data_IF_974181144457
#
_entry.id   IF_974181144457
#
_cell.length_a   1.000
_cell.length_b   1.000
_cell.length_c   1.000
_cell.angle_alpha   90.00
_cell.angle_beta   90.00
_cell.angle_gamma   90.00
#
_symmetry.space_group_name_H-M   'P 1'
#
loop_
_entity.id
_entity.type
_entity.pdbx_description
1 polymer ?
#
# COMPACT_ATOMS: atom_id res chain seq x y z
N UNK A 1 -33.12 -20.84 -60.31
CA UNK A 1 -31.60 -20.53 -59.65
C UNK A 1 -31.77 -19.48 -58.73
N UNK A 2 -31.86 -19.66 -57.59
CA UNK A 2 -32.56 -18.17 -57.15
C UNK A 2 -32.21 -18.74 -55.53
N UNK A 3 -32.14 -20.18 -54.81
CA UNK A 3 -32.24 -20.77 -53.44
C UNK A 3 -30.93 -20.82 -52.37
N UNK A 4 -30.20 -19.95 -52.91
CA UNK A 4 -28.85 -19.95 -52.41
C UNK A 4 -28.38 -18.78 -51.53
N UNK A 5 -29.29 -17.19 -52.08
CA UNK A 5 -29.34 -16.16 -51.49
C UNK A 5 -30.34 -16.28 -50.19
N UNK A 6 -31.29 -17.02 -49.81
CA UNK A 6 -32.00 -16.89 -48.83
C UNK A 6 -31.45 -17.02 -47.32
N UNK A 7 -30.47 -18.08 -47.49
CA UNK A 7 -30.02 -19.48 -46.16
C UNK A 7 -28.92 -18.34 -45.72
N UNK A 8 -28.12 -17.42 -46.63
CA UNK A 8 -27.21 -16.76 -46.09
C UNK A 8 -28.25 -15.24 -45.28
N UNK A 9 -29.09 -14.99 -45.73
CA UNK A 9 -29.62 -13.77 -45.09
C UNK A 9 -30.28 -14.32 -43.24
N UNK A 10 -30.77 -15.45 -43.12
CA UNK A 10 -31.49 -15.96 -42.65
C UNK A 10 -30.77 -15.90 -41.54
N UNK A 11 -29.48 -16.22 -41.43
CA UNK A 11 -28.31 -16.62 -40.45
C UNK A 11 -27.64 -15.36 -39.81
N UNK A 12 -27.69 -14.18 -41.00
CA UNK A 12 -27.42 -13.05 -40.50
C UNK A 12 -28.24 -12.47 -39.54
N UNK A 13 -29.64 -12.20 -39.35
CA UNK A 13 -30.59 -12.08 -38.99
C UNK A 13 -30.34 -12.71 -37.36
N UNK A 14 -30.24 -13.73 -37.23
CA UNK A 14 -29.74 -14.69 -35.97
C UNK A 14 -29.15 -14.42 -35.39
N UNK A 15 -27.80 -14.38 -36.22
CA UNK A 15 -26.72 -13.92 -35.28
C UNK A 15 -26.64 -12.34 -34.95
N UNK A 16 -26.75 -10.83 -35.63
CA UNK A 16 -27.42 -10.00 -35.78
C UNK A 16 -28.54 -10.13 -34.14
N UNK A 17 -30.12 -10.78 -33.95
CA UNK A 17 -30.59 -10.86 -33.23
C UNK A 17 -29.88 -11.32 -31.43
N UNK A 18 -28.98 -12.95 -31.77
CA UNK A 18 -28.28 -13.16 -30.70
C UNK A 18 -26.87 -11.99 -29.92
N UNK A 19 -26.74 -11.56 -30.95
CA UNK A 19 -25.97 -10.52 -30.84
C UNK A 19 -26.60 -9.63 -29.93
N UNK A 20 -27.73 -8.91 -30.15
CA UNK A 20 -28.27 -7.99 -29.42
C UNK A 20 -28.93 -8.12 -28.14
N UNK A 21 -29.46 -9.82 -28.06
CA UNK A 21 -29.48 -10.12 -26.83
C UNK A 21 -28.80 -10.66 -25.58
N UNK A 22 -27.54 -10.70 -26.19
CA UNK A 22 -26.14 -10.53 -25.37
C UNK A 22 -25.65 -9.71 -25.09
N UNK A 23 -25.66 -8.36 -25.69
CA UNK A 23 -25.54 -6.61 -25.31
C UNK A 23 -26.36 -6.42 -24.63
N UNK A 24 -27.70 -6.76 -24.29
CA UNK A 24 -29.08 -6.80 -23.29
C UNK A 24 -28.82 -7.39 -22.21
N UNK A 25 -28.52 -8.42 -22.04
CA UNK A 25 -28.02 -9.22 -20.91
C UNK A 25 -27.03 -8.58 -19.85
N UNK A 26 -25.33 -8.33 -21.16
CA UNK A 26 -24.45 -7.19 -20.18
C UNK A 26 -25.20 -6.02 -20.01
N UNK A 27 -25.80 -5.26 -20.54
CA UNK A 27 -26.30 -4.46 -20.31
C UNK A 27 -27.32 -4.01 -18.85
N UNK A 28 -27.65 -5.19 -18.82
CA UNK A 28 -28.94 -5.32 -17.47
C UNK A 28 -28.01 -5.43 -16.40
N UNK A 29 -27.04 -7.04 -16.80
CA UNK A 29 -25.68 -6.88 -15.57
C UNK A 29 -25.02 -5.94 -15.23
N UNK A 30 -24.49 -4.17 -15.87
CA UNK A 30 -23.84 -3.26 -15.65
C UNK A 30 -24.73 -2.51 -14.82
N UNK A 31 -25.96 -2.27 -15.39
CA UNK A 31 -26.80 -1.70 -14.67
C UNK A 31 -27.08 -2.19 -13.24
N UNK A 32 -27.53 -3.42 -13.06
CA UNK A 32 -27.79 -4.08 -11.49
C UNK A 32 -25.86 -3.62 -10.77
N UNK A 33 -24.76 -3.77 -11.31
CA UNK A 33 -23.60 -3.86 -10.53
C UNK A 33 -23.26 -1.97 -10.41
N UNK A 34 -23.74 -1.49 -10.93
CA UNK A 34 -24.03 0.46 -10.87
C UNK A 34 -24.54 0.90 -9.72
N UNK A 35 -25.88 0.19 -9.54
CA UNK A 35 -27.09 0.52 -8.60
C UNK A 35 -26.29 -0.19 -7.25
N UNK A 36 -25.90 -1.66 -7.43
CA UNK A 36 -25.32 -2.12 -6.41
C UNK A 36 -23.95 -0.99 -5.86
N UNK A 37 -23.16 -0.61 -6.76
CA UNK A 37 -22.22 0.38 -5.99
C UNK A 37 -22.29 1.30 -5.52
N UNK A 38 -23.43 2.07 -6.31
CA UNK A 38 -24.25 3.57 -6.05
C UNK A 38 -24.77 3.34 -4.08
N UNK A 39 -25.30 2.48 -4.07
CA UNK A 39 -26.29 2.07 -2.36
C UNK A 39 -25.13 1.54 -1.28
N UNK A 40 -24.05 0.97 -2.17
CA UNK A 40 -22.40 1.19 -1.23
C UNK A 40 -21.76 2.20 -0.99
N UNK A 41 -21.63 3.03 -1.88
CA UNK A 41 -21.37 4.43 -1.93
C UNK A 41 -22.01 5.36 -0.67
N UNK A 42 -23.45 5.09 -1.11
CA UNK A 42 -24.26 6.48 -0.23
C UNK A 42 -24.24 5.38 1.09
N UNK A 43 -23.90 4.02 1.64
CA UNK A 43 -24.14 3.87 3.13
C UNK A 43 -22.52 4.10 3.02
N UNK A 44 -21.32 4.36 2.75
CA UNK A 44 -20.07 4.96 3.10
C UNK A 44 -20.14 6.37 3.21
N UNK A 45 -21.23 7.03 2.50
CA UNK A 45 -21.09 8.28 2.68
C UNK A 45 -21.81 8.64 3.94
N UNK A 46 -23.14 8.40 3.96
CA UNK A 46 -23.89 8.12 5.64
C UNK A 46 -22.86 7.71 6.60
N UNK A 47 -21.95 6.56 6.24
CA UNK A 47 -21.56 6.63 7.65
C UNK A 47 -19.91 7.12 8.23
N UNK A 48 -19.75 7.99 6.54
CA UNK A 48 -19.20 9.00 7.31
C UNK A 48 -18.77 10.10 7.81
N UNK A 49 -20.10 10.78 7.28
CA UNK A 49 -20.64 11.44 7.89
C UNK A 49 -21.18 11.72 9.39
N UNK A 50 -21.69 10.63 9.21
CA UNK A 50 -22.24 10.58 10.86
C UNK A 50 -20.99 9.93 12.05
N UNK A 51 -19.72 9.49 11.48
CA UNK A 51 -18.81 9.21 12.11
C UNK A 51 -17.40 9.77 12.17
N UNK A 52 -17.62 11.46 11.11
CA UNK A 52 -16.00 11.76 10.61
C UNK A 52 -15.79 12.47 12.16
N UNK A 53 -16.56 13.29 12.63
CA UNK A 53 -15.73 14.08 13.37
C UNK A 53 -16.05 13.45 14.70
N UNK A 54 -16.64 12.37 15.20
CA UNK A 54 -15.89 11.70 16.30
C UNK A 54 -14.56 11.00 16.07
N UNK A 55 -13.77 10.86 14.76
CA UNK A 55 -13.24 10.08 14.19
C UNK A 55 -11.74 11.64 14.38
N UNK A 56 -12.20 12.25 13.80
CA UNK A 56 -11.38 14.04 13.97
C UNK A 56 -11.06 14.36 14.97
N UNK A 57 -11.92 14.12 15.93
CA UNK A 57 -11.62 14.55 17.62
C UNK A 57 -10.58 13.77 18.17
N UNK A 58 -10.86 12.34 17.81
CA UNK A 58 -9.92 11.31 18.64
C UNK A 58 -8.63 11.48 17.89
N UNK A 59 -8.71 11.61 17.10
CA UNK A 59 -6.77 12.12 16.44
C UNK A 59 -5.97 12.81 16.78
N UNK A 60 -6.87 14.21 16.89
CA UNK A 60 -6.93 15.63 16.91
C UNK A 60 -6.61 15.72 18.27
N UNK A 61 -7.59 15.92 18.86
CA UNK A 61 -7.55 16.18 20.69
C UNK A 61 -7.54 14.82 21.73
N UNK A 62 -7.34 13.62 20.65
CA UNK A 62 -7.15 12.55 21.85
C UNK A 62 -8.10 12.21 22.74
N UNK A 63 -9.41 12.31 22.36
CA UNK A 63 -10.68 11.90 22.89
C UNK A 63 -10.71 10.68 22.99
N UNK A 64 -11.52 9.74 23.86
CA UNK A 64 -11.95 8.69 23.74
C UNK A 64 -12.64 8.32 22.83
N UNK A 65 -12.94 7.07 21.65
CA UNK A 65 -14.17 6.62 20.49
C UNK A 65 -14.77 5.98 21.36
N UNK A 66 -16.14 5.92 21.27
CA UNK A 66 -16.89 5.06 21.85
C UNK A 66 -17.97 4.03 20.13
N UNK A 67 -17.45 4.31 18.98
CA UNK A 67 -17.65 3.73 17.73
C UNK A 67 -17.19 2.17 17.93
N UNK A 68 -17.77 1.52 17.91
CA UNK A 68 -17.88 0.30 17.37
C UNK A 68 -17.92 -0.43 15.84
N UNK A 69 -16.52 -1.38 15.83
CA UNK A 69 -17.25 -1.10 14.13
C UNK A 69 -17.48 -2.81 14.08
N UNK A 70 -18.84 -2.96 13.31
CA UNK A 70 -19.31 -4.05 13.41
C UNK A 70 -19.41 -5.02 12.26
N UNK A 71 -19.32 -4.38 11.28
CA UNK A 71 -18.97 -5.01 9.68
C UNK A 71 -17.64 -4.47 9.38
N UNK A 72 -17.04 -5.71 8.52
CA UNK A 72 -15.96 -5.23 7.45
C UNK A 72 -15.51 -4.14 6.59
N UNK A 73 -17.08 -3.48 6.04
CA UNK A 73 -17.18 -2.58 5.36
C UNK A 73 -16.51 -0.90 5.91
N UNK A 74 -17.23 -1.16 7.45
CA UNK A 74 -16.96 0.00 8.63
C UNK A 74 -15.36 0.36 8.65
N UNK A 75 -15.25 -0.88 8.50
CA UNK A 75 -13.62 -1.04 8.61
C UNK A 75 -12.55 -0.62 7.93
N UNK A 76 -12.76 -1.04 6.74
CA UNK A 76 -12.40 -0.88 5.26
C UNK A 76 -12.58 0.69 5.08
N UNK A 77 -13.49 0.83 5.51
CA UNK A 77 -13.88 2.78 4.88
C UNK A 77 -13.15 3.56 6.43
N UNK A 78 -12.78 3.40 7.59
CA UNK A 78 -12.35 3.61 8.66
C UNK A 78 -10.95 4.15 8.34
N UNK A 79 -10.65 3.01 8.04
CA UNK A 79 -9.12 2.82 7.00
C UNK A 79 -8.73 3.49 6.13
N UNK A 80 -9.65 3.96 5.28
CA UNK A 80 -9.47 5.07 4.22
C UNK A 80 -9.38 6.31 4.89
N UNK A 81 -10.31 6.56 6.04
CA UNK A 81 -10.21 7.63 6.79
C UNK A 81 -8.63 7.86 7.31
N UNK A 82 -8.15 7.17 8.17
CA UNK A 82 -6.94 7.26 8.61
C UNK A 82 -5.61 7.35 7.67
N UNK A 83 -5.60 6.60 6.33
CA UNK A 83 -5.20 6.64 5.32
C UNK A 83 -5.04 8.36 4.64
N UNK A 84 -6.06 8.85 4.74
CA UNK A 84 -6.00 10.17 4.17
C UNK A 84 -5.37 11.45 5.54
N UNK A 85 -5.68 10.97 6.55
CA UNK A 85 -5.11 11.62 7.47
C UNK A 85 -3.62 11.81 7.90
N UNK A 86 -3.38 10.11 7.67
CA UNK A 86 -1.74 10.02 7.84
C UNK A 86 -1.16 10.88 7.13
N UNK A 87 -1.02 10.97 5.80
CA UNK A 87 -0.69 11.45 4.82
C UNK A 87 -0.66 13.05 4.55
N UNK A 88 -1.97 13.91 5.37
CA UNK A 88 -2.22 15.16 5.04
C UNK A 88 -1.23 15.54 6.68
N UNK A 89 -1.18 14.82 7.80
CA UNK A 89 -0.73 15.60 8.66
C UNK A 89 0.89 15.44 8.79
N UNK A 90 1.96 16.36 8.79
CA UNK A 90 3.54 16.37 8.86
C UNK A 90 3.60 16.08 10.60
N UNK A 91 2.67 15.99 11.18
CA UNK A 91 3.16 16.22 12.81
C UNK A 91 3.65 14.81 13.37
N UNK A 92 4.56 14.56 13.69
CA UNK A 92 4.74 13.35 14.18
C UNK A 92 3.73 12.92 15.12
N UNK A 93 3.30 13.14 16.23
CA UNK A 93 2.43 13.29 17.60
C UNK A 93 1.26 12.58 16.57
N UNK A 94 0.43 13.36 15.88
CA UNK A 94 -0.70 12.79 15.03
C UNK A 94 -0.75 11.60 14.38
N UNK A 95 0.31 11.39 13.64
CA UNK A 95 1.09 9.84 13.25
C UNK A 95 0.92 9.17 14.01
N UNK A 96 1.70 9.44 15.22
CA UNK A 96 1.59 8.62 16.65
C UNK A 96 0.30 7.75 16.81
N UNK A 97 -0.51 8.83 17.07
CA UNK A 97 -1.97 8.92 17.74
C UNK A 97 -2.65 7.67 16.41
N UNK A 98 -2.36 8.14 15.34
CA UNK A 98 -3.29 7.41 14.34
C UNK A 98 -3.32 5.94 13.99
N UNK A 99 -1.57 6.13 14.36
CA UNK A 99 -0.77 4.61 14.61
C UNK A 99 -2.00 3.67 15.71
N UNK A 100 -1.47 4.02 16.79
CA UNK A 100 -1.58 3.70 17.93
C UNK A 100 -3.30 2.95 18.04
N UNK A 101 -4.37 4.78 17.11
CA UNK A 101 -5.95 3.84 16.60
C UNK A 101 -5.76 2.96 16.21
N UNK A 102 -5.01 2.94 15.34
CA UNK A 102 -5.02 1.48 13.57
C UNK A 102 -5.06 0.45 14.54
N UNK A 103 -3.72 0.35 15.24
CA UNK A 103 -3.33 -0.87 15.82
C UNK A 103 -4.45 -1.47 16.94
N UNK A 104 -5.07 -0.28 17.72
CA UNK A 104 -6.27 -0.99 18.27
C UNK A 104 -7.24 -1.40 17.61
N UNK A 105 -7.77 -0.89 16.73
CA UNK A 105 -9.38 -1.13 16.40
C UNK A 105 -8.64 -2.09 14.55
N UNK A 106 -7.55 -2.30 14.36
CA UNK A 106 -7.85 -2.67 13.11
C UNK A 106 -6.58 -3.93 13.05
N UNK A 107 -6.10 -4.14 13.85
CA UNK A 107 -5.36 -5.47 14.09
C UNK A 107 -5.88 -6.74 13.88
N UNK A 108 -6.61 -7.15 14.10
CA UNK A 108 -7.52 -8.55 14.17
C UNK A 108 -8.30 -8.25 12.53
N UNK A 109 -8.71 -7.57 12.07
CA UNK A 109 -9.00 -7.55 10.69
C UNK A 109 -8.03 -7.34 9.84
N UNK A 110 -6.79 -6.88 9.84
CA UNK A 110 -5.72 -6.85 9.12
C UNK A 110 -4.65 -8.24 9.50
N UNK A 111 -4.43 -8.70 10.62
CA UNK A 111 -4.04 -9.94 11.03
C UNK A 111 -5.16 -10.91 9.72
N UNK A 112 -6.31 -11.10 9.98
CA UNK A 112 -7.14 -12.11 9.39
C UNK A 112 -6.96 -11.87 7.74
N UNK A 113 -7.00 -10.21 7.12
CA UNK A 113 -6.68 -10.40 5.71
C UNK A 113 -5.48 -10.70 5.40
N UNK A 114 -4.24 -10.69 5.89
CA UNK A 114 -2.89 -11.39 5.99
C UNK A 114 -3.24 -12.66 5.47
N UNK A 115 -3.71 -13.60 6.68
CA UNK A 115 -3.78 -15.33 6.24
C UNK A 115 -4.82 -15.57 5.49
N UNK A 116 -5.59 -14.45 4.34
CA UNK A 116 -6.34 -14.77 3.47
C UNK A 116 -5.91 -15.46 2.01
N UNK A 117 -6.39 -16.22 1.62
CA UNK A 117 -6.12 -16.94 0.22
C UNK A 117 -6.14 -16.10 -0.71
N UNK A 118 -7.39 -14.78 -0.84
CA UNK A 118 -6.98 -13.87 -1.75
C UNK A 118 -6.06 -12.96 -1.50
N UNK A 119 -5.30 -13.18 -2.67
CA UNK A 119 -4.35 -12.19 -2.95
C UNK A 119 -4.45 -10.40 -2.71
N UNK A 120 -5.27 -10.13 -3.12
CA UNK A 120 -5.94 -8.94 -3.43
C UNK A 120 -5.77 -8.46 -1.83
N UNK A 121 -6.98 -9.07 -0.45
CA UNK A 121 -6.80 -8.98 0.98
C UNK A 121 -5.15 -8.86 1.35
N UNK A 122 -4.56 -9.73 1.20
CA UNK A 122 -3.21 -9.74 1.30
C UNK A 122 -2.66 -8.27 1.28
N UNK A 123 -2.26 -8.21 -0.12
CA UNK A 123 -1.64 -6.84 -0.59
C UNK A 123 -2.62 -5.67 -0.05
N UNK A 124 -3.72 -5.70 0.30
CA UNK A 124 -4.37 -4.43 1.02
C UNK A 124 -4.20 -4.62 2.18
N UNK A 125 -3.93 -5.67 3.06
CA UNK A 125 -3.54 -5.68 4.25
C UNK A 125 -1.92 -5.33 4.31
N UNK A 126 -0.80 -5.34 4.12
CA UNK A 126 0.66 -5.33 3.67
C UNK A 126 0.34 -3.87 3.37
N UNK A 127 -0.34 -2.94 2.20
CA UNK A 127 -0.16 -1.63 1.87
C UNK A 127 -0.74 -0.68 3.24
N UNK A 128 -1.49 -0.99 4.01
CA UNK A 128 -2.28 -0.82 4.92
C UNK A 128 -1.09 -0.64 6.36
N UNK A 129 -0.61 -1.79 6.59
CA UNK A 129 0.28 -1.93 7.46
C UNK A 129 1.67 -1.50 7.37
N UNK A 130 2.30 -0.99 5.99
CA UNK A 130 3.12 -0.06 5.67
C UNK A 130 2.91 1.26 6.04
N UNK A 131 1.42 1.81 5.08
CA UNK A 131 1.29 2.91 5.24
C UNK A 131 1.07 4.00 6.94
N UNK A 132 0.31 2.87 7.20
CA UNK A 132 -0.20 3.31 8.70
C UNK A 132 1.11 3.34 9.66
N UNK A 133 2.01 2.60 9.54
CA UNK A 133 3.13 2.10 10.22
C UNK A 133 2.53 1.24 11.48
N UNK A 134 1.73 0.10 11.52
CA UNK A 134 1.52 -0.94 12.41
C UNK A 134 2.16 -1.60 12.67
N UNK A 135 2.87 -1.54 13.92
CA UNK A 135 4.06 -2.66 13.93
C UNK A 135 3.77 -3.68 14.93
N UNK A 136 2.52 -4.09 15.26
CA UNK A 136 1.99 -4.90 16.30
C UNK A 136 2.09 -6.15 15.34
N UNK A 137 1.71 -6.12 13.78
CA UNK A 137 1.45 -7.01 13.05
C UNK A 137 2.96 -8.10 12.19
N UNK A 138 4.17 -7.36 12.98
CA UNK A 138 5.26 -7.90 12.12
C UNK A 138 5.29 -9.02 12.65
N UNK A 139 5.29 -9.80 13.09
CA UNK A 139 5.53 -11.58 12.95
C UNK A 139 4.26 -12.02 12.06
N UNK A 140 2.90 -11.55 11.91
CA UNK A 140 2.02 -12.22 10.94
C UNK A 140 2.24 -11.44 9.38
N UNK A 141 3.42 -10.56 9.44
CA UNK A 141 3.59 -9.92 8.32
C UNK A 141 5.00 -11.13 7.67
N UNK A 142 5.87 -11.28 8.54
CA UNK A 142 7.02 -12.26 8.05
C UNK A 142 6.49 -13.45 8.12
N UNK A 143 5.78 -14.03 8.82
CA UNK A 143 4.73 -15.55 8.27
C UNK A 143 4.18 -15.34 6.87
N UNK A 144 3.97 -14.37 6.34
CA UNK A 144 3.47 -14.16 4.62
C UNK A 144 4.24 -15.44 3.87
N UNK A 145 3.99 -16.17 3.29
CA UNK A 145 4.17 -16.58 2.16
C UNK A 145 3.80 -16.02 0.76
N UNK A 146 5.04 -14.87 0.58
CA UNK A 146 5.00 -13.92 -0.57
C UNK A 146 4.60 -14.80 -2.07
N UNK A 147 3.64 -14.72 -2.51
CA UNK A 147 3.38 -15.17 -3.90
C UNK A 147 3.68 -14.43 -4.92
N UNK A 148 4.10 -12.98 -4.74
CA UNK A 148 4.21 -11.98 -5.93
C UNK A 148 5.61 -11.44 -5.13
N UNK A 149 6.71 -10.20 -5.94
CA UNK A 149 7.67 -9.59 -5.90
C UNK A 149 7.17 -8.39 -5.10
N UNK A 150 5.88 -8.09 -5.28
CA UNK A 150 5.42 -6.88 -4.57
C UNK A 150 4.96 -7.26 -3.21
N UNK A 151 4.80 -8.54 -2.58
CA UNK A 151 4.30 -9.10 -1.08
C UNK A 151 5.73 -8.90 -0.82
N UNK A 152 6.35 -9.70 -1.39
CA UNK A 152 7.84 -9.80 -0.84
C UNK A 152 8.63 -8.58 -0.33
N UNK A 153 8.23 -7.41 -1.32
CA UNK A 153 9.25 -5.85 -0.89
C UNK A 153 8.45 -5.41 -0.07
N UNK A 154 7.04 -5.50 0.20
CA UNK A 154 6.43 -5.03 0.60
C UNK A 154 6.75 -5.64 2.54
N UNK A 155 6.16 -6.55 2.67
CA UNK A 155 7.08 -7.32 4.12
C UNK A 155 8.49 -7.42 4.39
N UNK A 156 9.53 -7.03 3.37
CA UNK A 156 10.37 -6.81 3.74
C UNK A 156 11.06 -5.42 4.31
N UNK A 157 10.54 -4.60 3.58
CA UNK A 157 10.17 -3.49 4.22
C UNK A 157 9.64 -2.95 5.64
N UNK A 158 8.24 -3.45 6.17
CA UNK A 158 7.56 -3.51 7.22
C UNK A 158 8.85 -4.34 8.30
N UNK A 159 9.55 -5.46 7.99
CA UNK A 159 10.49 -6.36 8.78
C UNK A 159 11.58 -5.38 8.69
N UNK A 160 11.82 -4.72 8.07
CA UNK A 160 13.30 -3.67 7.76
C UNK A 160 12.85 -2.04 8.85
N UNK A 161 11.87 -2.18 9.01
CA UNK A 161 11.10 -0.90 9.83
C UNK A 161 11.17 -1.46 11.28
N UNK A 162 10.96 -2.47 11.62
CA UNK A 162 10.82 -2.85 13.02
C UNK A 162 12.16 -2.91 13.55
N UNK A 163 13.06 -3.34 13.28
CA UNK A 163 14.51 -3.39 13.16
C UNK A 163 15.34 -2.27 13.38
N UNK A 164 15.14 -1.24 12.77
CA UNK A 164 15.17 -0.01 13.13
C UNK A 164 14.70 0.98 14.11
N UNK A 165 13.34 0.62 14.61
CA UNK A 165 12.84 0.98 16.05
C UNK A 165 13.73 0.35 16.92
N UNK A 166 13.66 -0.53 16.78
CA UNK A 166 14.64 -1.47 18.38
C UNK A 166 15.90 -0.86 18.66
N UNK A 167 16.62 -0.79 17.35
CA UNK A 167 17.97 -0.55 17.93
C UNK A 167 18.05 1.09 17.97
N UNK A 168 17.13 2.20 17.89
CA UNK A 168 16.98 3.41 19.06
C UNK A 168 16.79 3.59 20.02
N UNK A 169 15.65 2.44 20.93
CA UNK A 169 15.46 2.28 22.18
C UNK A 169 16.81 1.81 22.57
N UNK A 170 17.58 0.86 22.25
CA UNK A 170 18.75 0.12 22.83
C UNK A 170 19.64 1.31 23.31
N UNK A 171 20.21 2.00 22.48
CA UNK A 171 21.01 3.23 22.38
C UNK A 171 21.14 4.26 23.50
N UNK A 172 19.39 4.59 23.88
CA UNK A 172 19.13 5.06 24.89
C UNK A 172 19.49 5.37 26.76
N UNK A 173 20.00 3.68 26.55
CA UNK A 173 20.24 3.01 27.98
C UNK A 173 21.37 2.74 27.98
N UNK A 174 22.33 2.39 26.85
CA UNK A 174 23.81 2.32 26.84
C UNK A 174 24.41 3.53 26.76
N UNK A 175 25.41 3.70 27.71
CA UNK A 175 26.37 5.47 27.45
C UNK A 175 27.10 5.50 26.25
N UNK A 176 26.66 6.85 25.62
CA UNK A 176 27.34 7.49 24.40
C UNK A 176 28.77 7.34 24.11
N UNK A 177 29.28 6.75 24.84
CA UNK A 177 31.26 6.51 24.54
C UNK A 177 31.31 5.26 24.01
N UNK A 178 30.77 4.52 23.87
CA UNK A 178 31.10 3.04 23.00
C UNK A 178 30.65 3.05 21.53
N UNK A 179 29.09 3.44 21.36
CA UNK A 179 29.16 3.89 19.77
C UNK A 179 29.68 4.26 19.20
N UNK A 180 30.22 5.84 19.59
CA UNK A 180 30.84 6.62 18.90
C UNK A 180 32.40 6.49 18.59
N UNK A 181 32.57 5.38 19.37
CA UNK A 181 34.10 4.58 18.07
C UNK A 181 33.92 3.59 17.81
N UNK A 182 32.45 2.82 17.77
CA UNK A 182 32.29 2.02 16.70
C UNK A 182 32.46 2.52 15.27
N UNK A 183 31.27 3.50 15.67
CA UNK A 183 30.60 4.50 14.25
C UNK A 183 31.71 5.29 13.31
N UNK A 184 32.85 5.88 14.22
CA UNK A 184 33.87 6.17 13.77
C UNK A 184 34.93 5.28 13.03
N UNK A 185 34.86 3.90 13.52
CA UNK A 185 35.61 2.94 12.76
C UNK A 185 34.97 2.50 11.51
N UNK A 186 33.89 2.28 11.62
CA UNK A 186 33.25 2.51 10.30
C UNK A 186 32.73 3.01 9.66
N UNK A 187 32.64 4.23 10.05
CA UNK A 187 32.98 5.71 9.46
C UNK A 187 34.61 5.40 8.01
N UNK A 188 35.23 5.52 8.94
CA UNK A 188 36.92 4.92 8.32
C UNK A 188 37.42 3.77 7.26
N UNK A 189 36.21 2.81 7.54
CA UNK A 189 36.24 1.58 7.11
C UNK A 189 35.33 1.67 5.92
N UNK A 190 34.13 2.83 5.67
CA UNK A 190 33.22 2.77 4.46
C UNK A 190 34.11 4.21 3.86
N UNK A 191 34.71 4.98 3.95
CA UNK A 191 35.71 5.72 3.25
C UNK A 191 36.79 4.95 1.86
N UNK A 192 37.15 3.77 2.73
CA UNK A 192 38.15 2.62 1.58
C UNK A 192 37.54 1.90 0.73
N UNK A 193 36.16 2.02 0.82
CA UNK A 193 35.02 1.10 -0.22
C UNK A 193 33.81 1.55 -0.74
N UNK A 194 33.68 2.45 -0.52
CA UNK A 194 32.88 3.24 -1.63
C UNK A 194 32.59 3.28 -2.79
N UNK A 195 30.85 2.59 -2.87
CA UNK A 195 30.77 2.22 -4.54
C UNK A 195 30.51 3.23 -5.55
N UNK A 196 30.85 4.66 -4.83
CA UNK A 196 30.76 5.43 -5.29
C UNK A 196 31.77 6.38 -6.11
N UNK A 197 33.46 5.95 -4.87
CA UNK A 197 34.37 6.18 -5.75
C UNK A 197 34.44 4.91 -6.58
N UNK A 198 33.99 4.02 -6.70
CA UNK A 198 34.31 2.62 -7.89
C UNK A 198 33.89 3.47 -9.01
N UNK A 199 32.95 4.13 -8.96
CA UNK A 199 32.39 4.46 -10.41
C UNK A 199 32.85 5.95 -11.11
N UNK A 200 33.51 6.76 -10.12
CA UNK A 200 34.61 7.99 -10.26
C UNK A 200 35.32 6.92 -10.86
N UNK A 201 35.88 6.35 -10.63
CA UNK A 201 37.30 5.44 -11.14
C UNK A 201 37.00 5.11 -12.41
N UNK A 202 35.98 4.30 -12.86
CA UNK A 202 35.42 3.92 -13.65
C UNK A 202 35.21 4.98 -14.91
N UNK A 203 34.64 6.43 -14.43
CA UNK A 203 34.43 7.14 -15.22
C UNK A 203 35.51 7.94 -15.53
N UNK A 204 36.42 7.99 -14.83
CA UNK A 204 37.91 8.51 -14.85
C UNK A 204 39.18 7.49 -16.05
N UNK A 205 38.10 6.67 -16.12
CA UNK A 205 38.98 5.76 -16.96
C UNK A 205 38.45 5.48 -18.45
N UNK A 206 37.54 6.26 -18.62
CA UNK A 206 36.73 6.07 -20.23
C UNK A 206 36.87 7.52 -20.37
N UNK A 207 37.12 8.34 -20.16
CA UNK A 207 37.30 9.98 -21.09
C UNK A 207 38.01 9.57 -22.38
N UNK A 208 37.79 9.73 -23.71
CA UNK A 208 38.40 9.60 -24.99
C UNK A 208 39.61 10.75 -24.82
N UNK A 209 40.67 10.07 -24.96
CA UNK A 209 41.69 11.32 -25.11
C UNK A 209 41.40 12.45 -26.08
N UNK A 210 41.19 13.96 -26.34
CA UNK A 210 40.87 14.90 -26.69
C UNK A 210 42.17 14.98 -27.62
N UNK A 211 41.82 14.55 -28.82
CA UNK A 211 42.82 15.04 -29.98
C UNK A 211 42.68 16.53 -29.78
N UNK A 212 43.58 17.19 -29.61
CA UNK A 212 44.15 18.39 -29.60
C UNK A 212 44.31 18.56 -31.09
N UNK A 213 43.36 19.03 -31.77
CA UNK A 213 43.16 19.68 -33.09
C UNK A 213 43.92 21.25 -32.98
N UNK A 214 44.85 20.74 -32.66
CA UNK A 214 45.91 21.99 -33.09
C UNK A 214 46.45 22.27 -34.64
N UNK A 215 45.78 23.25 -35.48
CA UNK A 215 46.36 23.70 -36.64
C UNK A 215 45.39 24.95 -37.40
N UNK A 216 45.67 26.22 -37.52
CA UNK A 216 47.03 26.69 -37.83
C UNK A 216 46.37 28.18 -37.91
#
# INVERSE_FOLDING_TARGET
MSRTLTIDTSLIFFAVNMLLVLIGILTVYLLINNARAKKKDQRKEEYLDQHHDEWVRAISDGEEISVTLDRPEQVEWTIDIFLSHHNDYKDDVTRSRITELAEEHFSDYLADALGSRRQAARHYALAVIYQLNIDALGDQVASVSASTEFERALAAAITAREHRVGVSDAEGKFGTNAVKRSALDIIEAEKVGSPANRLRNILASHQPAREEAVSV
#
